data_IF_159056847511
#
_entry.id   IF_159056847511
#
_cell.length_a   1.000
_cell.length_b   1.000
_cell.length_c   1.000
_cell.angle_alpha   90.00
_cell.angle_beta   90.00
_cell.angle_gamma   90.00
#
_symmetry.space_group_name_H-M   'P 1'
#
loop_
_entity.id
_entity.type
_entity.pdbx_description
1 polymer ?
#
# COMPACT_ATOMS: atom_id res chain seq x y z
N UNK A 1 20.25 16.81 -24.86
CA UNK A 1 21.00 16.64 -23.56
C UNK A 1 21.95 15.69 -24.11
N UNK A 2 22.97 15.45 -22.55
CA UNK A 2 24.56 15.08 -22.98
C UNK A 2 24.41 13.73 -23.01
N UNK A 3 25.63 13.10 -23.48
CA UNK A 3 25.64 11.21 -22.95
C UNK A 3 25.17 11.13 -21.53
N UNK A 4 25.82 11.87 -20.75
CA UNK A 4 25.29 11.52 -19.15
C UNK A 4 23.25 11.56 -18.76
N UNK A 5 22.57 12.65 -19.83
CA UNK A 5 21.60 12.93 -19.32
C UNK A 5 20.81 12.25 -20.26
N UNK A 6 21.47 11.55 -21.06
CA UNK A 6 20.75 10.21 -21.93
C UNK A 6 20.62 8.89 -21.60
N UNK A 7 21.62 8.65 -20.32
CA UNK A 7 21.48 7.38 -19.66
C UNK A 7 20.62 7.60 -18.54
N UNK A 8 19.97 8.43 -17.90
CA UNK A 8 19.12 8.69 -17.04
C UNK A 8 17.75 8.76 -17.87
N UNK A 9 17.58 9.17 -18.94
CA UNK A 9 16.43 9.24 -19.82
C UNK A 9 16.40 7.24 -19.78
N UNK A 10 17.26 6.65 -20.47
CA UNK A 10 17.11 5.55 -20.73
C UNK A 10 17.24 4.28 -19.64
N UNK A 11 17.54 5.22 -18.16
CA UNK A 11 17.14 4.14 -17.02
C UNK A 11 15.82 4.60 -16.63
N UNK A 12 15.03 5.56 -16.96
CA UNK A 12 13.65 5.95 -17.16
C UNK A 12 12.73 5.58 -17.57
N UNK A 13 13.07 5.09 -18.64
CA UNK A 13 12.64 3.94 -19.59
C UNK A 13 12.57 2.63 -19.42
N UNK A 14 13.99 2.49 -18.88
CA UNK A 14 13.87 0.91 -18.57
C UNK A 14 13.33 0.47 -16.89
N UNK A 15 13.23 1.15 -16.11
CA UNK A 15 12.44 1.46 -14.96
C UNK A 15 10.86 1.39 -15.44
N UNK A 16 10.42 2.00 -15.90
CA UNK A 16 8.59 1.62 -16.75
C UNK A 16 8.44 0.56 -17.40
N UNK A 17 9.65 -0.02 -17.59
CA UNK A 17 9.39 -1.28 -18.37
C UNK A 17 9.75 -2.93 -17.73
N UNK A 18 10.11 -2.04 -16.28
CA UNK A 18 10.65 -2.99 -15.17
C UNK A 18 11.91 -3.90 -15.61
N UNK A 19 12.88 -3.33 -16.51
CA UNK A 19 13.79 -4.04 -17.10
C UNK A 19 14.56 -3.76 -16.26
N UNK A 20 14.85 -4.95 -15.33
CA UNK A 20 15.83 -4.95 -14.28
C UNK A 20 17.22 -4.95 -14.46
N UNK A 21 17.60 -5.76 -15.53
CA UNK A 21 19.06 -6.29 -16.30
C UNK A 21 19.57 -4.70 -16.64
N UNK A 22 18.94 -3.88 -17.49
CA UNK A 22 19.13 -2.74 -18.17
C UNK A 22 19.47 -1.85 -17.23
N UNK A 23 18.51 -1.58 -16.03
CA UNK A 23 19.30 -0.56 -14.86
C UNK A 23 20.19 -0.89 -14.03
N UNK A 24 20.73 -2.41 -14.27
CA UNK A 24 21.94 -2.45 -13.25
C UNK A 24 23.06 -2.80 -14.25
N UNK A 25 22.64 -2.50 -15.35
CA UNK A 25 24.06 -1.79 -16.55
C UNK A 25 23.83 -0.95 -16.84
N UNK A 26 23.24 0.13 -16.60
CA UNK A 26 23.32 2.13 -16.87
C UNK A 26 23.35 2.41 -15.25
N UNK A 27 23.54 1.68 -14.45
CA UNK A 27 23.84 2.50 -12.64
C UNK A 27 25.01 2.63 -12.86
N UNK A 28 26.13 2.34 -13.11
CA UNK A 28 27.97 2.68 -12.84
C UNK A 28 27.34 4.11 -14.23
N UNK A 29 27.00 4.35 -15.21
CA UNK A 29 26.78 5.03 -16.20
C UNK A 29 26.72 6.47 -15.69
N UNK A 30 25.18 6.46 -14.79
CA UNK A 30 25.21 7.48 -13.87
C UNK A 30 25.46 8.34 -12.96
N UNK A 31 26.35 7.43 -12.51
CA UNK A 31 27.88 8.19 -11.13
C UNK A 31 28.00 9.68 -11.62
N UNK A 32 28.14 10.11 -10.57
CA UNK A 32 28.46 11.89 -10.26
C UNK A 32 27.73 12.74 -11.37
N UNK A 33 26.12 12.33 -12.16
CA UNK A 33 25.35 12.85 -12.66
C UNK A 33 24.20 13.67 -11.39
N UNK A 34 24.05 15.01 -12.12
CA UNK A 34 23.49 15.70 -10.58
C UNK A 34 22.15 14.93 -10.29
N UNK A 35 21.51 13.74 -11.15
CA UNK A 35 20.15 12.64 -10.98
C UNK A 35 20.47 11.49 -10.41
N UNK A 36 21.81 11.35 -10.05
CA UNK A 36 22.03 9.92 -9.79
C UNK A 36 21.32 9.32 -8.82
N UNK A 37 20.54 10.12 -7.76
CA UNK A 37 19.81 10.15 -6.91
C UNK A 37 18.62 9.14 -7.36
N UNK A 38 17.79 9.56 -8.70
CA UNK A 38 17.04 8.88 -9.21
C UNK A 38 17.24 7.71 -10.03
N UNK A 39 19.22 7.98 -10.42
CA UNK A 39 18.72 6.46 -10.87
C UNK A 39 19.08 4.88 -9.99
N UNK A 40 19.93 5.76 -9.03
CA UNK A 40 19.75 4.73 -7.66
C UNK A 40 18.64 4.32 -7.31
N UNK A 41 17.56 5.05 -7.44
CA UNK A 41 16.62 4.75 -6.70
C UNK A 41 15.61 4.00 -7.95
N UNK A 42 15.41 4.29 -8.96
CA UNK A 42 14.88 3.13 -10.20
C UNK A 42 15.48 1.74 -9.95
N UNK A 43 17.12 2.22 -9.93
CA UNK A 43 17.70 0.41 -10.12
C UNK A 43 16.91 -0.58 -8.42
N UNK A 44 17.33 0.09 -6.79
CA UNK A 44 16.87 -0.70 -6.45
C UNK A 44 15.16 -0.77 -6.32
N UNK A 45 14.33 0.28 -6.29
CA UNK A 45 12.65 0.10 -6.69
C UNK A 45 12.47 -1.02 -7.47
N UNK A 46 12.87 -1.13 -8.43
CA UNK A 46 12.94 -2.23 -9.36
C UNK A 46 13.14 -3.76 -8.91
N UNK A 47 13.93 -4.08 -7.75
CA UNK A 47 13.96 -5.14 -7.58
C UNK A 47 14.61 -5.06 -5.98
N UNK A 48 13.13 -4.22 -5.15
CA UNK A 48 12.93 -4.14 -3.98
C UNK A 48 12.59 -5.54 -3.31
N UNK A 49 12.09 -5.72 -3.61
CA UNK A 49 11.49 -7.26 -2.87
C UNK A 49 12.18 -8.26 -2.88
N UNK A 50 13.45 -8.07 -3.40
CA UNK A 50 14.87 -9.00 -3.59
C UNK A 50 15.72 -8.79 -3.29
N UNK A 51 15.85 -7.39 -2.43
CA UNK A 51 16.82 -6.32 -2.24
C UNK A 51 17.36 -6.95 -0.44
N UNK A 52 18.36 -7.10 -0.15
CA UNK A 52 18.84 -7.44 1.40
C UNK A 52 18.96 -6.03 2.15
N UNK A 53 18.69 -6.47 3.41
CA UNK A 53 18.66 -5.23 4.14
C UNK A 53 19.36 -4.16 4.26
N UNK A 54 20.51 -4.75 4.45
CA UNK A 54 21.95 -3.85 4.22
C UNK A 54 21.64 -3.09 2.72
N UNK A 55 21.55 -3.14 1.81
CA UNK A 55 21.36 -2.51 0.42
C UNK A 55 20.06 -1.76 0.72
N UNK A 56 19.65 -1.53 1.46
CA UNK A 56 18.26 -0.92 1.63
C UNK A 56 19.08 0.63 2.55
N UNK A 57 19.30 -0.06 3.67
CA UNK A 57 20.24 0.72 4.65
C UNK A 57 21.47 1.89 3.90
N UNK A 58 21.76 0.82 3.13
CA UNK A 58 22.57 1.80 2.35
C UNK A 58 22.44 2.76 1.85
N UNK A 59 21.31 2.46 1.16
CA UNK A 59 20.93 3.57 -0.33
C UNK A 59 20.29 4.81 0.65
N UNK A 60 19.24 4.84 2.14
CA UNK A 60 18.66 5.32 2.54
C UNK A 60 19.51 6.25 3.14
N UNK A 61 21.30 5.55 3.71
CA UNK A 61 22.26 6.49 4.30
C UNK A 61 22.88 7.48 3.33
N UNK A 62 23.48 6.64 2.37
CA UNK A 62 23.95 7.40 1.15
C UNK A 62 22.83 9.16 0.53
N UNK A 63 21.94 8.67 0.05
CA UNK A 63 20.80 9.71 -0.05
C UNK A 63 19.85 10.15 0.69
N UNK A 64 20.51 10.45 1.99
CA UNK A 64 20.32 11.01 3.70
C UNK A 64 19.68 12.55 3.03
N UNK A 65 18.50 13.01 3.43
CA UNK A 65 17.80 14.21 3.46
C UNK A 65 17.54 14.25 1.41
N UNK A 66 17.51 13.71 0.81
CA UNK A 66 17.38 13.51 -0.39
C UNK A 66 15.40 13.01 -0.62
N UNK A 67 14.71 13.34 -1.27
CA UNK A 67 13.41 13.02 -1.98
C UNK A 67 13.80 11.44 -1.98
N UNK A 68 14.77 11.07 -2.83
CA UNK A 68 14.16 9.64 -3.25
C UNK A 68 15.16 8.70 -2.08
N UNK A 69 15.65 9.54 -1.16
CA UNK A 69 15.72 8.76 0.07
C UNK A 69 14.03 8.48 1.22
N UNK A 70 13.71 9.23 1.53
CA UNK A 70 12.14 9.35 1.66
C UNK A 70 10.92 8.45 0.65
N UNK A 71 11.55 8.74 -0.61
CA UNK A 71 10.37 7.61 -1.21
C UNK A 71 10.74 6.05 -0.68
N UNK A 72 12.16 5.82 -0.97
CA UNK A 72 12.50 4.66 -1.09
C UNK A 72 12.58 3.99 0.35
N UNK A 73 12.28 4.93 1.31
CA UNK A 73 11.47 4.59 2.56
C UNK A 73 10.04 4.71 2.94
N UNK A 74 9.25 4.90 1.77
CA UNK A 74 7.52 4.73 1.67
C UNK A 74 7.46 3.59 1.00
N UNK A 75 8.22 2.65 0.08
CA UNK A 75 8.30 2.07 -0.46
C UNK A 75 8.65 0.66 0.08
N UNK A 76 9.78 0.46 0.91
CA UNK A 76 10.28 -0.17 1.97
C UNK A 76 9.23 -0.77 2.97
N UNK A 77 8.76 0.73 3.98
CA UNK A 77 7.40 0.23 4.59
C UNK A 77 6.41 -0.74 4.43
N UNK A 78 5.85 -0.11 2.74
CA UNK A 78 4.73 -0.42 2.13
C UNK A 78 5.00 -2.25 2.28
N UNK A 79 6.44 -2.82 1.66
CA UNK A 79 6.84 -3.91 1.73
C UNK A 79 6.79 -4.59 2.90
N UNK A 80 7.68 -4.15 4.11
CA UNK A 80 7.57 -4.22 5.41
C UNK A 80 6.18 -4.85 5.79
N UNK A 81 5.56 -4.00 5.99
CA UNK A 81 3.83 -4.25 6.05
C UNK A 81 3.32 -5.49 5.56
N UNK A 82 3.60 -5.63 4.50
CA UNK A 82 3.08 -6.72 3.19
C UNK A 82 3.17 -7.59 3.94
N UNK A 83 4.55 -7.51 4.28
CA UNK A 83 5.18 -9.41 4.99
C UNK A 83 5.29 -9.49 6.20
N UNK A 84 4.17 -8.16 7.06
CA UNK A 84 3.97 -8.37 8.50
C UNK A 84 5.28 -8.16 8.93
N UNK A 85 6.03 -8.07 8.87
CA UNK A 85 7.82 -7.48 9.36
C UNK A 85 7.34 -6.52 10.09
N UNK A 86 6.91 -6.46 11.29
CA UNK A 86 6.64 -5.43 12.17
C UNK A 86 7.48 -4.50 13.09
N UNK A 87 8.34 -5.72 13.38
CA UNK A 87 9.55 -5.10 14.22
C UNK A 87 10.40 -3.96 13.47
N UNK A 88 10.61 -4.41 12.16
CA UNK A 88 11.18 -3.53 11.10
C UNK A 88 10.93 -2.27 10.33
N UNK A 89 9.55 -2.31 10.74
CA UNK A 89 8.86 -1.54 10.10
C UNK A 89 8.53 -0.62 10.91
N UNK A 90 8.17 -0.60 12.32
CA UNK A 90 8.52 0.13 13.80
C UNK A 90 9.71 1.14 13.54
N UNK A 91 10.93 0.20 13.44
CA UNK A 91 12.22 1.00 13.40
C UNK A 91 12.31 2.08 12.32
N UNK A 92 11.94 1.57 11.35
CA UNK A 92 12.14 2.58 10.14
C UNK A 92 11.14 3.32 10.20
N UNK A 93 10.05 3.01 10.23
CA UNK A 93 8.80 4.25 10.70
C UNK A 93 8.83 5.57 10.95
N UNK A 94 9.39 6.18 11.86
CA UNK A 94 9.87 7.48 13.00
C UNK A 94 10.71 8.34 11.78
N UNK A 95 11.36 7.76 10.92
CA UNK A 95 12.24 8.02 9.96
C UNK A 95 11.26 9.14 8.65
N UNK A 96 10.33 8.22 8.65
CA UNK A 96 9.64 8.79 7.62
C UNK A 96 8.85 10.15 7.24
N UNK A 97 9.51 11.01 6.72
CA UNK A 97 9.17 12.64 6.67
C UNK A 97 7.88 12.79 5.98
N UNK A 98 7.31 12.87 4.80
CA UNK A 98 6.16 12.71 3.85
C UNK A 98 5.01 12.77 4.72
N UNK A 99 5.01 11.30 4.90
CA UNK A 99 3.85 10.97 6.19
C UNK A 99 2.66 10.74 4.89
N UNK A 100 2.62 10.68 4.09
CA UNK A 100 1.67 11.17 2.86
C UNK A 100 0.72 9.63 2.57
N UNK A 101 1.13 8.69 2.91
CA UNK A 101 0.74 7.14 2.28
C UNK A 101 0.01 7.16 3.15
N UNK A 102 -1.43 6.27 3.10
CA UNK A 102 -2.70 6.84 3.97
C UNK A 102 -2.32 4.61 4.39
N UNK A 103 -1.63 3.88 3.12
CA UNK A 103 -1.30 2.37 3.62
C UNK A 103 -0.38 2.35 4.40
N UNK A 104 0.51 3.08 4.58
CA UNK A 104 1.83 3.37 5.53
C UNK A 104 0.78 3.68 6.88
N UNK A 105 -0.04 4.77 6.80
CA UNK A 105 -0.54 5.00 7.98
C UNK A 105 -1.46 3.77 8.83
N UNK A 106 -2.20 3.07 7.68
CA UNK A 106 -3.04 2.33 8.18
C UNK A 106 -2.10 0.76 9.19
N UNK A 107 -1.16 0.38 8.22
CA UNK A 107 0.11 -0.44 8.88
C UNK A 107 0.77 0.06 10.38
N UNK A 108 0.71 1.23 10.63
CA UNK A 108 1.60 1.89 11.71
C UNK A 108 0.13 1.57 12.96
N UNK A 109 -0.78 2.09 12.38
CA UNK A 109 -2.33 1.96 12.90
C UNK A 109 -2.47 0.44 13.54
N UNK A 110 -1.90 -0.75 12.53
CA UNK A 110 -1.96 -2.16 12.92
C UNK A 110 -1.02 -2.55 14.56
N UNK A 111 -0.19 -1.87 13.93
CA UNK A 111 1.42 -2.13 14.85
C UNK A 111 0.66 -1.54 16.44
N UNK A 112 0.32 -0.12 15.95
CA UNK A 112 -0.25 0.21 17.40
C UNK A 112 -1.36 -0.39 18.55
N UNK A 113 -2.54 -0.96 17.58
CA UNK A 113 -3.41 -2.04 18.20
C UNK A 113 -2.40 -3.30 18.49
N UNK A 114 -1.96 -3.58 17.66
CA UNK A 114 -1.13 -4.79 18.61
C UNK A 114 -0.36 -4.71 19.66
N UNK A 115 0.18 -3.80 20.00
CA UNK A 115 1.08 -3.54 21.03
C UNK A 115 0.10 -3.08 22.30
N UNK A 116 -1.42 -2.51 22.19
CA UNK A 116 -1.97 -1.74 23.25
C UNK A 116 -2.20 -0.83 23.54
N UNK A 117 -1.34 -0.17 22.38
CA UNK A 117 -1.12 2.03 22.68
C UNK A 117 -1.67 2.45 21.27
N UNK A 118 -3.31 1.70 20.64
CA UNK A 118 -3.88 2.54 19.45
C UNK A 118 -4.22 3.50 20.35
N UNK A 119 -4.74 4.68 19.28
CA UNK A 119 -5.22 6.02 19.71
C UNK A 119 -6.50 6.10 20.37
N UNK A 120 -7.18 6.56 21.12
CA UNK A 120 -8.85 6.48 21.46
C UNK A 120 -9.62 6.47 20.44
N UNK A 121 -8.98 7.78 19.36
CA UNK A 121 -9.93 7.51 18.04
C UNK A 121 -9.52 7.16 17.12
N UNK A 122 -9.12 5.51 16.90
CA UNK A 122 -8.30 4.71 15.92
C UNK A 122 -8.70 4.00 15.02
N UNK A 123 -10.28 3.96 15.15
CA UNK A 123 -11.70 4.17 14.54
C UNK A 123 -11.58 5.28 13.47
N UNK A 124 -12.04 6.27 14.22
CA UNK A 124 -11.79 7.45 12.83
C UNK A 124 -10.57 8.04 12.23
N UNK A 125 -9.34 7.41 12.32
CA UNK A 125 -8.02 7.37 12.14
C UNK A 125 -7.94 6.64 10.86
N UNK A 126 -8.97 5.02 10.93
CA UNK A 126 -8.98 4.14 10.08
C UNK A 126 -9.77 4.49 9.23
N UNK A 127 -11.06 4.89 9.34
CA UNK A 127 -12.07 5.74 8.56
C UNK A 127 -11.45 6.36 7.43
N UNK A 128 -10.98 7.91 7.97
CA UNK A 128 -10.46 8.52 7.54
C UNK A 128 -9.60 8.45 5.86
N UNK A 129 -8.24 7.38 6.40
CA UNK A 129 -7.65 6.72 5.68
C UNK A 129 -8.44 5.38 5.05
N UNK A 130 -8.64 4.21 5.27
CA UNK A 130 -9.75 3.52 4.58
C UNK A 130 -10.76 3.76 3.79
N UNK A 131 -11.62 4.88 3.69
CA UNK A 131 -12.50 5.10 2.87
C UNK A 131 -12.07 6.37 2.01
N UNK A 132 -11.09 6.67 1.70
CA UNK A 132 -10.19 7.74 0.65
C UNK A 132 -9.13 6.62 -0.15
N UNK A 133 -9.07 5.29 0.46
CA UNK A 133 -8.71 4.41 -0.86
C UNK A 133 -9.60 3.50 -1.33
N UNK A 134 -9.93 3.76 -2.83
CA UNK A 134 -10.55 3.51 -3.71
C UNK A 134 -10.33 2.57 -4.38
N UNK A 135 -9.09 2.12 -4.71
CA UNK A 135 -8.80 0.29 -4.74
C UNK A 135 -8.34 0.24 -3.27
N UNK A 136 -8.45 -1.60 -3.37
CA UNK A 136 -8.28 -2.65 -2.54
C UNK A 136 -6.64 -2.47 -2.21
N UNK A 137 -6.39 -1.96 -0.78
CA UNK A 137 -5.34 -2.06 -0.25
C UNK A 137 -5.19 -3.27 0.86
N UNK A 138 -3.64 -3.20 0.86
CA UNK A 138 -3.66 -4.64 2.13
C UNK A 138 -3.35 -3.84 3.77
N UNK A 139 -2.62 -2.80 3.76
CA UNK A 139 -2.96 -2.07 5.04
C UNK A 139 -3.91 -1.99 5.60
N UNK A 140 -4.71 -0.97 5.11
CA UNK A 140 -5.97 -0.68 5.73
C UNK A 140 -6.81 -1.75 5.85
N UNK A 141 -7.38 -2.30 4.90
CA UNK A 141 -7.99 -4.07 5.01
C UNK A 141 -7.50 -5.07 6.20
N UNK A 142 -6.40 -5.04 6.29
CA UNK A 142 -5.51 -5.34 7.73
C UNK A 142 -5.97 -4.42 8.61
N UNK A 143 -5.82 -3.66 8.94
CA UNK A 143 -6.17 -2.65 10.17
C UNK A 143 -7.67 -2.45 10.85
N UNK A 144 -8.32 -2.78 9.68
CA UNK A 144 -10.07 -2.92 9.81
C UNK A 144 -9.93 -4.30 10.09
N UNK A 145 -9.66 -4.96 9.92
CA UNK A 145 -9.81 -6.75 10.36
C UNK A 145 -9.50 -6.34 12.29
N UNK A 146 -8.01 -5.92 12.19
CA UNK A 146 -7.76 -6.12 13.70
C UNK A 146 -8.49 -5.39 14.40
N UNK A 147 -8.81 -3.80 14.15
CA UNK A 147 -9.94 -3.44 15.16
C UNK A 147 -11.60 -3.74 15.35
N UNK A 148 -11.94 -4.30 14.03
CA UNK A 148 -12.86 -4.96 14.42
C UNK A 148 -12.92 -6.47 15.36
N UNK A 149 -11.77 -7.49 15.09
CA UNK A 149 -11.85 -8.41 15.94
C UNK A 149 -11.46 -7.96 17.65
N UNK A 150 -10.48 -6.57 17.57
CA UNK A 150 -10.92 -6.14 18.91
C UNK A 150 -12.03 -5.44 19.33
N UNK A 151 -13.33 -5.47 18.86
CA UNK A 151 -14.07 -4.03 19.02
C UNK A 151 -13.76 -3.04 18.88
N UNK A 152 -12.60 -2.22 18.87
CA UNK A 152 -12.69 -1.42 18.28
C UNK A 152 -13.29 -0.66 16.97
N UNK A 153 -13.61 -1.52 16.19
CA UNK A 153 -14.27 -0.87 14.64
C UNK A 153 -16.11 -1.35 14.90
N UNK A 154 -17.02 -0.29 14.95
CA UNK A 154 -18.41 -0.99 14.52
C UNK A 154 -18.63 -1.34 13.13
N UNK A 155 -19.43 -2.86 12.90
CA UNK A 155 -19.28 -3.47 11.27
C UNK A 155 -20.10 -2.28 10.58
N UNK A 156 -20.69 -1.35 10.84
CA UNK A 156 -21.48 -0.50 10.83
C UNK A 156 -20.23 0.18 9.44
N UNK A 157 -18.90 0.58 9.98
CA UNK A 157 -18.09 1.22 9.31
C UNK A 157 -17.55 0.25 8.04
N UNK A 158 -17.55 -0.99 8.34
CA UNK A 158 -16.95 -2.37 7.32
C UNK A 158 -18.14 -2.34 6.32
N UNK A 159 -19.57 -2.30 6.52
CA UNK A 159 -20.23 -2.33 5.17
C UNK A 159 -20.25 -0.97 4.56
N UNK A 160 -19.98 -0.03 5.55
CA UNK A 160 -19.99 1.55 4.66
C UNK A 160 -19.03 1.54 3.63
N UNK A 161 -17.38 0.95 3.99
CA UNK A 161 -16.81 0.62 3.19
C UNK A 161 -16.55 -0.29 1.62
N UNK A 162 -17.90 -1.49 2.26
CA UNK A 162 -18.17 -2.55 1.08
C UNK A 162 -18.51 -1.67 0.00
N UNK A 163 -20.41 -0.45 0.73
CA UNK A 163 -20.86 -0.32 -0.39
C UNK A 163 -20.16 1.09 -0.93
N UNK A 164 -18.92 1.84 -0.25
CA UNK A 164 -18.37 2.82 -0.98
C UNK A 164 -17.29 2.27 -2.24
N UNK A 165 -17.27 1.03 -2.04
CA UNK A 165 -16.14 0.25 -3.09
C UNK A 165 -17.16 0.02 -3.72
N UNK A 166 -18.37 -0.76 -4.04
CA UNK A 166 -19.35 -0.85 -4.73
C UNK A 166 -19.87 0.14 -5.61
N UNK A 167 -19.84 1.07 -5.17
CA UNK A 167 -20.71 2.48 -5.79
C UNK A 167 -19.15 2.79 -7.16
N UNK A 168 -17.71 3.18 -6.06
CA UNK A 168 -16.79 3.55 -7.18
C UNK A 168 -16.42 1.97 -8.28
N UNK A 169 -17.14 1.11 -8.17
CA UNK A 169 -17.11 -0.33 -9.14
C UNK A 169 -15.30 -1.15 -9.03
N UNK A 170 -14.95 -1.01 -7.26
CA UNK A 170 -13.67 -1.65 -7.08
C UNK A 170 -14.00 -2.99 -6.40
N UNK A 171 -14.46 -4.32 -6.85
CA UNK A 171 -15.19 -5.71 -6.57
C UNK A 171 -13.70 -6.15 -5.90
N UNK A 172 -13.10 -6.05 -5.88
CA UNK A 172 -11.75 -6.63 -4.86
C UNK A 172 -12.05 -5.55 -3.17
N UNK A 173 -12.02 -4.51 -3.43
CA UNK A 173 -12.31 -3.82 -2.05
C UNK A 173 -13.22 -4.04 -1.35
N UNK A 174 -14.07 -3.71 -1.99
CA UNK A 174 -15.85 -4.89 -1.73
C UNK A 174 -15.80 -5.75 -0.45
N UNK A 175 -15.10 -7.23 -1.39
CA UNK A 175 -15.35 -8.46 -0.94
C UNK A 175 -14.28 -8.40 -0.20
N UNK A 176 -12.89 -7.60 -0.34
CA UNK A 176 -12.19 -7.28 0.90
C UNK A 176 -12.80 -7.16 1.96
N UNK A 177 -13.69 -6.24 2.16
CA UNK A 177 -14.19 -5.60 3.39
C UNK A 177 -15.37 -6.40 4.02
N UNK A 178 -15.84 -7.08 2.79
CA UNK A 178 -17.32 -8.13 3.64
C UNK A 178 -16.40 -9.24 4.14
N UNK A 179 -15.24 -9.48 3.63
CA UNK A 179 -14.36 -10.76 4.32
C UNK A 179 -14.45 -10.58 5.81
N UNK A 180 -14.46 -9.30 6.21
CA UNK A 180 -13.98 -9.20 7.63
C UNK A 180 -15.06 -9.36 8.65
N UNK A 181 -16.78 -8.96 8.20
CA UNK A 181 -17.71 -9.18 9.00
C UNK A 181 -18.68 -10.33 8.49
N UNK A 182 -18.69 -10.65 6.98
CA UNK A 182 -19.43 -12.00 6.58
C UNK A 182 -19.08 -12.59 5.68
N UNK A 183 -17.84 -13.29 5.55
CA UNK A 183 -17.26 -14.18 4.78
C UNK A 183 -18.50 -15.15 3.81
N UNK A 184 -19.36 -15.15 4.48
CA UNK A 184 -20.26 -16.42 3.55
C UNK A 184 -21.20 -15.61 2.41
N UNK A 185 -21.39 -13.88 2.49
CA UNK A 185 -21.76 -13.14 1.65
C UNK A 185 -21.11 -12.91 0.31
N UNK A 186 -19.51 -13.17 0.25
CA UNK A 186 -18.52 -12.72 -0.79
C UNK A 186 -19.76 -13.49 -1.92
N UNK A 187 -19.95 -14.33 -2.28
CA UNK A 187 -20.16 -15.05 -3.62
C UNK A 187 -21.41 -14.32 -3.92
N UNK A 188 -22.33 -13.33 -3.12
CA UNK A 188 -23.28 -12.20 -3.61
C UNK A 188 -22.79 -11.21 -4.20
N UNK A 189 -21.46 -11.16 -3.55
CA UNK A 189 -20.87 -9.48 -3.63
C UNK A 189 -20.44 -9.74 -5.11
N UNK A 190 -20.22 -10.54 -5.61
CA UNK A 190 -19.22 -10.90 -7.24
C UNK A 190 -20.50 -10.58 -8.11
N UNK A 191 -21.78 -11.91 -7.47
CA UNK A 191 -22.79 -11.54 -8.10
C UNK A 191 -23.61 -10.58 -8.41
N UNK A 192 -23.71 -9.64 -7.60
CA UNK A 192 -24.39 -8.63 -7.41
C UNK A 192 -23.19 -7.56 -8.79
N UNK A 193 -22.10 -7.57 -8.72
CA UNK A 193 -21.23 -6.88 -9.18
C UNK A 193 -21.71 -7.04 -11.03
N UNK A 194 -21.06 -8.48 -11.40
CA UNK A 194 -21.45 -8.87 -12.57
C UNK A 194 -22.48 -9.41 -12.89
N UNK A 195 -23.81 -8.85 -12.58
CA UNK A 195 -24.59 -9.35 -12.97
C UNK A 195 -26.20 -8.91 -12.05
N UNK A 196 -26.02 -7.48 -12.03
CA UNK A 196 -26.61 -6.28 -10.71
C UNK A 196 -28.31 -6.76 -10.92
N UNK A 197 -28.57 -6.96 -12.49
CA UNK A 197 -30.44 -7.04 -12.71
C UNK A 197 -30.55 -8.13 -12.43
N UNK A 198 -30.01 -9.39 -12.45
CA UNK A 198 -30.48 -11.07 -12.57
C UNK A 198 -30.03 -11.03 -11.03
N UNK A 199 -28.99 -10.37 -10.42
CA UNK A 199 -29.12 -10.74 -8.78
C UNK A 199 -30.77 -10.00 -8.20
N UNK A 200 -30.78 -8.91 -8.61
CA UNK A 200 -31.90 -7.99 -7.84
C UNK A 200 -33.11 -8.79 -8.04
N UNK A 201 -33.08 -9.46 -9.65
CA UNK A 201 -34.70 -10.31 -10.07
C UNK A 201 -34.80 -11.38 -9.12
N UNK A 202 -33.83 -12.19 -8.49
CA UNK A 202 -33.56 -13.03 -8.09
C UNK A 202 -33.70 -13.09 -6.44
N UNK A 203 -33.35 -11.95 -6.10
CA UNK A 203 -33.97 -11.41 -4.15
C UNK A 203 -34.31 -10.29 -4.09
N UNK A 204 -35.73 -10.01 -5.34
CA UNK A 204 -36.93 -8.91 -4.76
C UNK A 204 -38.24 -9.68 -4.51
N UNK A 205 -38.24 -10.89 -5.00
CA UNK A 205 -39.39 -11.72 -4.56
C UNK A 205 -39.24 -12.34 -3.03
N UNK A 206 -38.16 -12.04 -1.91
CA UNK A 206 -38.34 -12.60 -0.86
C UNK A 206 -39.77 -11.70 -0.12
N UNK A 207 -40.39 -12.69 0.46
CA UNK A 207 -41.72 -12.39 1.56
C UNK A 207 -40.92 -11.31 2.49
N UNK A 208 -41.72 -10.18 2.90
CA UNK A 208 -41.02 -9.26 4.06
C UNK A 208 -41.43 -10.55 5.17
#
# INVERSE_FOLDING_TARGET
>A
PTAADQVLIDMQQAFRKKDRVRLAQLLPQARGHALEPWAAYWELRARLEDAQASEVDAFLQRWAGTYQEDRLRNDQLLLLGQRRDWSRFAAMHPAFRMGDDREVRCYALTIAQIEGRAPQDAAAVLRENWFAQRDADDGCTHAAGELFSAKALPAIDVWRKARLAIEANRVRAARDAVAIVATDVLPQVTQLNDAPTKFLRAHSTAPG
#
